data_IF_168007247747
#
_entry.id   IF_168007247747
#
_cell.length_a   1.000
_cell.length_b   1.000
_cell.length_c   1.000
_cell.angle_alpha   90.00
_cell.angle_beta   90.00
_cell.angle_gamma   90.00
#
_symmetry.space_group_name_H-M   'P 1'
#
loop_
_entity.id
_entity.type
_entity.pdbx_description
1 polymer ?
#
# COMPACT_ATOMS: atom_id res chain seq x y z
N UNK A 1 21.34 -21.89 -3.80
CA UNK A 1 20.92 -22.00 -2.35
C UNK A 1 19.86 -20.88 -1.77
N UNK A 2 19.12 -21.53 -1.78
CA UNK A 2 17.77 -21.23 -1.40
C UNK A 2 18.03 -20.75 -0.13
N UNK A 3 18.23 -18.84 0.20
CA UNK A 3 18.28 -18.25 1.29
C UNK A 3 17.34 -18.05 1.56
N UNK A 4 16.50 -18.20 2.65
CA UNK A 4 14.94 -17.82 3.18
C UNK A 4 15.04 -16.09 3.35
N UNK A 5 13.91 -15.43 2.92
CA UNK A 5 14.29 -14.26 3.07
C UNK A 5 14.39 -13.35 4.98
N UNK A 6 15.46 -12.61 5.04
CA UNK A 6 15.13 -12.02 6.66
C UNK A 6 13.90 -12.17 7.02
N UNK A 7 13.61 -12.75 8.32
CA UNK A 7 12.29 -12.01 9.35
C UNK A 7 12.02 -10.48 9.03
N UNK A 8 10.81 -10.33 8.82
CA UNK A 8 10.16 -8.99 8.83
C UNK A 8 10.83 -7.39 10.02
N UNK A 9 10.83 -7.06 10.41
CA UNK A 9 11.16 -5.76 11.15
C UNK A 9 10.19 -5.05 11.47
N UNK A 10 10.25 -4.84 12.38
CA UNK A 10 9.05 -3.59 12.79
C UNK A 10 9.30 -2.17 12.20
N UNK A 11 8.34 -1.50 11.51
CA UNK A 11 8.49 -0.06 11.15
C UNK A 11 9.03 0.43 12.19
N UNK A 12 9.91 1.68 12.42
CA UNK A 12 10.57 2.29 12.80
C UNK A 12 9.27 3.10 13.57
N UNK A 13 9.53 3.62 14.60
CA UNK A 13 8.69 4.01 15.61
C UNK A 13 8.24 5.56 14.88
N UNK A 14 9.14 6.31 14.74
CA UNK A 14 9.41 7.85 14.49
C UNK A 14 8.59 7.45 12.81
N UNK A 15 8.42 6.34 12.34
CA UNK A 15 7.60 7.03 10.92
C UNK A 15 6.30 5.96 11.31
N UNK A 16 5.74 6.25 12.09
CA UNK A 16 4.10 5.54 12.72
C UNK A 16 3.45 6.56 11.99
N UNK A 17 2.57 6.14 11.35
CA UNK A 17 1.18 6.91 11.11
C UNK A 17 0.03 6.67 12.24
N UNK A 18 -0.82 8.43 12.16
CA UNK A 18 -1.77 8.36 13.37
C UNK A 18 -2.87 7.49 12.95
N UNK A 19 -3.35 6.65 11.30
CA UNK A 19 -4.46 5.97 11.42
C UNK A 19 -4.12 5.68 9.69
N UNK A 20 -4.78 4.01 9.53
CA UNK A 20 -4.72 3.98 7.92
C UNK A 20 -6.20 3.26 7.88
N UNK A 21 -6.22 3.29 6.19
CA UNK A 21 -7.42 2.27 6.07
C UNK A 21 -6.88 1.31 4.87
N UNK A 22 -8.17 0.13 4.46
CA UNK A 22 -7.85 -0.11 3.22
C UNK A 22 -9.14 0.98 1.87
N UNK A 23 -8.49 0.80 1.32
CA UNK A 23 -9.36 1.24 0.00
C UNK A 23 -9.29 0.87 -0.70
N UNK A 24 -10.14 0.96 -2.25
CA UNK A 24 -10.06 0.42 -3.60
C UNK A 24 -10.33 2.18 -4.17
N UNK A 25 -9.77 1.77 -5.90
CA UNK A 25 -9.91 2.61 -7.30
C UNK A 25 -10.11 2.00 -8.03
N UNK A 26 -11.29 2.53 -8.91
CA UNK A 26 -11.50 1.53 -10.08
C UNK A 26 -10.41 2.33 -11.13
N UNK A 27 -9.67 0.71 -11.75
CA UNK A 27 -8.59 0.97 -12.59
C UNK A 27 -8.58 2.20 -13.87
N UNK A 28 -9.88 2.70 -14.32
CA UNK A 28 -10.05 3.53 -15.31
C UNK A 28 -9.34 4.75 -14.58
N UNK A 29 -9.57 5.02 -13.19
CA UNK A 29 -9.57 6.51 -12.35
C UNK A 29 -8.02 6.54 -11.66
N UNK A 30 -7.33 5.91 -11.95
CA UNK A 30 -6.38 5.51 -10.95
C UNK A 30 -5.07 6.78 -11.42
N UNK A 31 -5.36 6.75 -13.00
CA UNK A 31 -4.28 7.89 -13.49
C UNK A 31 -4.74 9.15 -13.48
N UNK A 32 -5.64 9.54 -13.67
CA UNK A 32 -6.63 10.82 -13.76
C UNK A 32 -6.73 11.49 -11.61
N UNK A 33 -6.73 10.35 -11.42
CA UNK A 33 -6.39 11.11 -9.70
C UNK A 33 -4.88 11.08 -9.36
N UNK A 34 -4.12 10.70 -9.95
CA UNK A 34 -2.91 10.79 -9.64
C UNK A 34 -1.75 11.26 -10.65
N UNK A 35 -1.65 10.60 -12.01
CA UNK A 35 -0.79 10.89 -12.92
C UNK A 35 -0.06 12.34 -13.18
N UNK A 36 -0.66 12.72 -13.11
CA UNK A 36 -0.60 14.32 -13.39
C UNK A 36 -0.52 15.75 -11.97
N UNK A 37 -0.93 14.87 -10.88
CA UNK A 37 -1.16 15.44 -9.69
C UNK A 37 0.44 16.16 -9.32
N UNK A 38 0.94 17.06 -8.51
CA UNK A 38 2.13 17.29 -8.15
C UNK A 38 2.18 16.54 -6.71
N UNK A 39 2.22 15.42 -6.31
CA UNK A 39 2.69 14.68 -5.37
C UNK A 39 3.99 14.70 -4.69
N UNK A 40 3.93 15.50 -3.73
CA UNK A 40 5.69 15.07 -3.31
C UNK A 40 6.80 13.71 -3.51
N UNK A 41 5.99 12.85 -3.39
CA UNK A 41 6.49 11.89 -3.39
C UNK A 41 6.03 10.65 -4.52
N UNK A 42 5.97 10.67 -5.85
CA UNK A 42 5.50 9.40 -6.56
C UNK A 42 6.47 8.34 -7.07
N UNK A 43 5.82 7.34 -7.18
CA UNK A 43 6.40 5.93 -7.61
C UNK A 43 5.00 5.31 -8.14
N UNK A 44 5.19 5.82 -9.45
CA UNK A 44 3.93 5.59 -10.33
C UNK A 44 4.41 5.06 -11.98
N UNK A 45 4.81 3.83 -12.39
CA UNK A 45 5.73 3.49 -13.25
C UNK A 45 4.97 3.61 -14.13
N UNK A 46 4.87 4.03 -15.48
CA UNK A 46 3.99 3.64 -16.71
C UNK A 46 3.82 2.06 -16.92
N UNK A 47 4.45 1.62 -17.18
CA UNK A 47 4.66 -0.22 -17.08
C UNK A 47 3.89 -0.61 -16.22
N UNK A 48 3.23 0.20 -14.94
CA UNK A 48 1.97 -0.39 -14.00
C UNK A 48 0.87 0.15 -14.13
N UNK A 49 0.51 0.72 -15.25
CA UNK A 49 -0.57 1.47 -16.07
C UNK A 49 -1.86 0.19 -15.92
N UNK A 50 -3.16 0.41 -15.51
CA UNK A 50 -3.65 -0.92 -15.67
C UNK A 50 -3.75 -1.47 -16.93
N UNK A 51 -3.90 -0.20 -18.08
CA UNK A 51 -4.58 -0.19 -19.59
C UNK A 51 -3.20 -1.07 -20.04
N UNK A 52 -2.05 -0.69 -19.56
CA UNK A 52 -0.44 -1.81 -20.14
C UNK A 52 -0.66 -3.11 -19.78
N UNK A 53 -1.37 -3.35 -18.23
CA UNK A 53 -1.29 -4.87 -17.69
C UNK A 53 -2.83 -5.43 -18.19
N UNK A 54 -3.47 -4.98 -19.26
CA UNK A 54 -4.73 -6.13 -19.32
C UNK A 54 -6.44 -5.43 -18.42
N UNK A 55 -5.94 -4.85 -17.45
CA UNK A 55 -6.97 -5.01 -16.15
C UNK A 55 -7.92 -3.73 -16.95
N UNK A 56 -9.35 -4.19 -16.78
CA UNK A 56 -10.47 -3.94 -17.10
C UNK A 56 -10.91 -2.52 -15.88
N UNK A 57 -11.29 -1.55 -16.81
CA UNK A 57 -11.00 -0.03 -16.20
C UNK A 57 -12.24 0.15 -14.75
N UNK A 58 -13.10 -1.13 -14.52
CA UNK A 58 -13.96 -0.99 -13.43
C UNK A 58 -13.48 -1.97 -12.54
N UNK A 59 -12.63 -2.42 -12.67
CA UNK A 59 -11.49 -3.98 -11.85
C UNK A 59 -11.12 -2.97 -10.64
N UNK A 60 -11.71 -2.76 -9.51
CA UNK A 60 -11.02 -2.21 -8.52
C UNK A 60 -9.62 -2.50 -7.83
N UNK A 61 -8.54 -1.89 -7.84
CA UNK A 61 -7.55 -1.91 -7.55
C UNK A 61 -7.23 -1.71 -6.04
N UNK A 62 -6.90 -2.25 -5.23
CA UNK A 62 -6.57 -2.13 -3.80
C UNK A 62 -5.85 -1.43 -3.42
N UNK A 63 -5.82 -0.79 -2.04
CA UNK A 63 -4.61 -0.33 -1.42
C UNK A 63 -4.75 0.29 -0.17
N UNK A 64 -4.08 0.89 0.70
CA UNK A 64 -3.59 1.28 1.59
C UNK A 64 -3.15 3.02 1.79
N UNK A 65 -4.33 3.40 2.80
CA UNK A 65 -4.02 5.07 2.98
C UNK A 65 -3.56 4.94 3.98
N UNK A 66 -2.23 5.02 4.38
CA UNK A 66 -1.39 5.86 5.96
C UNK A 66 -1.45 7.12 6.06
N UNK A 67 -2.40 7.58 7.05
CA UNK A 67 -2.46 8.79 7.66
C UNK A 67 -1.18 9.44 8.52
N UNK A 68 -0.35 10.11 8.16
CA UNK A 68 1.05 10.33 8.93
C UNK A 68 0.88 11.28 9.80
N UNK A 69 0.35 12.20 9.45
CA UNK A 69 0.02 13.65 10.40
C UNK A 69 1.64 14.10 10.15
N UNK A 70 1.89 14.69 10.91
CA UNK A 70 3.30 15.36 11.07
C UNK A 70 4.22 14.94 10.48
N UNK A 71 4.42 13.51 10.45
CA UNK A 71 5.21 12.69 9.77
C UNK A 71 5.22 12.07 8.84
N UNK A 72 3.91 12.39 7.65
CA UNK A 72 3.59 12.10 6.37
C UNK A 72 4.77 12.26 5.52
N UNK A 73 5.77 13.07 5.64
CA UNK A 73 6.59 13.37 4.76
C UNK A 73 7.72 12.64 5.08
N UNK A 74 7.99 12.79 6.22
CA UNK A 74 9.44 11.63 6.37
C UNK A 74 8.87 10.31 6.55
N UNK A 75 8.10 9.54 6.52
CA UNK A 75 7.71 8.38 6.35
C UNK A 75 7.35 8.07 4.63
N UNK A 76 6.95 9.62 4.02
CA UNK A 76 7.03 9.49 2.49
C UNK A 76 8.44 9.43 2.10
N UNK A 77 9.53 9.89 2.40
CA UNK A 77 10.71 10.00 2.19
C UNK A 77 11.44 8.49 2.57
N UNK A 78 11.07 8.11 3.80
CA UNK A 78 11.89 7.02 4.07
C UNK A 78 11.22 5.87 3.26
N UNK A 79 10.05 5.90 2.99
CA UNK A 79 9.56 4.79 1.76
C UNK A 79 10.01 5.03 0.47
N UNK A 80 10.14 6.33 -0.06
CA UNK A 80 10.94 6.30 -1.17
C UNK A 80 12.32 5.62 -1.25
N UNK A 81 13.61 6.34 -0.38
CA UNK A 81 14.50 5.26 -0.21
C UNK A 81 14.36 3.73 0.56
N UNK A 82 13.35 3.46 0.46
CA UNK A 82 13.22 1.63 0.56
C UNK A 82 12.77 1.01 -0.63
N UNK A 83 12.54 1.83 -1.56
CA UNK A 83 11.97 1.43 -3.10
C UNK A 83 11.12 0.46 -2.82
N UNK A 84 9.74 0.48 -2.07
CA UNK A 84 8.32 -1.04 -1.80
C UNK A 84 8.59 -1.07 -3.38
N UNK A 85 8.36 -2.86 -3.08
CA UNK A 85 7.61 -3.24 -4.26
C UNK A 85 5.95 -4.25 -3.96
N UNK A 86 6.25 -4.10 -2.73
CA UNK A 86 4.52 -4.94 -2.59
C UNK A 86 4.43 -4.35 -0.84
N UNK A 87 2.85 -4.41 -0.60
CA UNK A 87 2.48 -3.91 0.43
C UNK A 87 1.19 -5.43 0.54
N UNK A 88 1.45 -6.19 1.61
CA UNK A 88 0.50 -7.12 1.58
C UNK A 88 -0.28 -7.74 3.14
N UNK A 89 -1.78 -7.60 3.04
CA UNK A 89 -2.33 -8.67 3.95
C UNK A 89 -1.81 -9.60 4.53
N UNK A 90 -1.46 -9.95 5.40
CA UNK A 90 -1.26 -10.87 6.19
C UNK A 90 -1.57 -11.62 7.33
N UNK A 91 -2.97 -12.49 7.46
CA UNK A 91 -3.75 -13.13 8.46
C UNK A 91 -2.65 -13.35 9.78
N UNK A 92 -2.94 -13.58 10.89
CA UNK A 92 -2.14 -14.45 11.66
C UNK A 92 -2.72 -14.95 13.10
N UNK A 93 -4.21 -14.62 12.86
CA UNK A 93 -5.47 -15.23 13.83
C UNK A 93 -6.67 -15.19 12.95
N UNK A 94 -7.32 -16.16 12.54
CA UNK A 94 -8.25 -16.65 11.67
C UNK A 94 -9.41 -15.61 11.54
N UNK A 95 -10.13 -14.62 10.69
CA UNK A 95 -11.06 -13.72 10.94
C UNK A 95 -10.36 -12.65 12.48
N UNK A 96 -9.68 -12.45 12.80
CA UNK A 96 -9.44 -12.07 14.03
C UNK A 96 -8.40 -11.23 14.01
N UNK A 97 -7.42 -11.25 13.41
CA UNK A 97 -5.75 -10.34 13.74
C UNK A 97 -4.89 -10.88 12.11
N UNK A 98 -3.98 -10.05 11.85
CA UNK A 98 -3.58 -9.88 10.93
C UNK A 98 -2.42 -8.51 11.05
N UNK A 99 -1.93 -8.27 9.85
CA UNK A 99 -1.25 -6.72 9.83
C UNK A 99 -0.60 -6.88 7.70
N UNK A 100 -0.06 -5.82 7.83
CA UNK A 100 0.51 -5.46 6.56
C UNK A 100 1.75 -5.45 6.59
N UNK A 101 2.50 -6.56 5.81
CA UNK A 101 4.19 -6.57 5.29
C UNK A 101 4.33 -5.75 3.77
N UNK A 102 4.93 -4.69 4.33
CA UNK A 102 6.27 -4.37 3.32
C UNK A 102 7.22 -5.25 2.75
N UNK A 103 7.43 -4.95 1.26
CA UNK A 103 8.59 -5.77 1.09
C UNK A 103 8.97 -4.83 0.07
N UNK A 104 10.47 -4.58 0.12
CA UNK A 104 11.76 -3.53 -0.56
C UNK A 104 11.92 -4.50 -2.09
N UNK A 105 12.37 -3.57 -2.49
CA UNK A 105 13.14 -4.44 -4.17
C UNK A 105 13.94 -5.23 -3.56
N UNK A 106 15.02 -5.19 -2.80
CA UNK A 106 16.36 -6.03 -1.78
C UNK A 106 15.83 -6.95 -1.35
N UNK A 107 14.31 -7.13 -0.89
CA UNK A 107 13.98 -8.31 -0.43
C UNK A 107 13.91 -8.15 0.92
N UNK A 108 14.42 -6.94 1.67
CA UNK A 108 14.00 -6.49 3.16
C UNK A 108 12.85 -5.99 3.20
N UNK A 109 12.16 -6.27 4.74
CA UNK A 109 10.37 -7.07 5.26
C UNK A 109 10.14 -6.19 6.06
N UNK A 110 9.06 -5.36 6.23
CA UNK A 110 8.57 -4.29 7.21
C UNK A 110 7.08 -4.76 8.07
N UNK A 111 7.27 -5.39 8.98
CA UNK A 111 5.93 -5.39 9.46
C UNK A 111 5.20 -3.30 9.89
N UNK A 112 4.60 -3.02 9.02
CA UNK A 112 3.96 -1.86 8.89
C UNK A 112 2.95 -1.56 9.83
N UNK A 113 2.14 -2.39 10.35
CA UNK A 113 1.32 -2.37 11.15
C UNK A 113 0.37 -4.15 11.90
N UNK A 114 -0.51 -3.97 12.63
CA UNK A 114 -0.61 -5.06 13.17
C UNK A 114 -1.78 -4.86 14.09
N UNK A 115 -3.31 -5.43 13.80
CA UNK A 115 -4.51 -5.23 14.05
C UNK A 115 -5.35 -6.43 14.79
N UNK A 116 -6.17 -6.26 15.62
CA UNK A 116 -6.66 -7.27 16.01
C UNK A 116 -8.36 -7.63 16.24
N UNK A 117 -9.26 -7.34 15.25
CA UNK A 117 -10.15 -6.65 14.67
C UNK A 117 -11.03 -7.35 13.43
N UNK A 118 -12.44 -8.19 13.60
CA UNK A 118 -12.54 -8.53 13.20
C UNK A 118 -13.40 -7.48 11.44
N UNK A 119 -13.84 -6.43 11.78
CA UNK A 119 -13.95 -5.68 10.64
C UNK A 119 -12.84 -5.58 10.01
N UNK A 120 -11.89 -4.86 10.48
CA UNK A 120 -10.33 -5.07 9.75
C UNK A 120 -9.97 -6.54 9.09
N UNK A 121 -10.05 -7.46 9.74
CA UNK A 121 -10.07 -8.85 9.50
C UNK A 121 -10.53 -9.13 8.19
N UNK A 122 -12.00 -8.53 7.63
CA UNK A 122 -13.25 -9.10 6.63
C UNK A 122 -12.60 -7.75 5.57
N UNK A 123 -11.98 -6.72 5.64
CA UNK A 123 -11.57 -5.59 5.16
C UNK A 123 -10.51 -5.85 4.38
N UNK A 124 -9.32 -7.01 4.89
CA UNK A 124 -8.55 -7.75 4.60
C UNK A 124 -8.67 -8.68 3.48
N UNK A 125 -9.46 -9.75 3.94
CA UNK A 125 -9.97 -10.33 3.21
C UNK A 125 -10.46 -10.17 1.50
N UNK A 126 -11.62 -9.05 1.68
CA UNK A 126 -11.97 -8.30 0.73
C UNK A 126 -10.64 -7.60 -0.39
N UNK A 127 -9.53 -6.90 0.39
CA UNK A 127 -8.34 -6.71 -0.17
C UNK A 127 -7.72 -7.72 -0.80
N UNK A 128 -7.49 -9.16 -0.27
CA UNK A 128 -7.01 -9.60 -1.14
C UNK A 128 -7.72 -10.40 -2.06
N UNK A 129 -9.19 -10.09 -2.39
CA UNK A 129 -9.47 -10.80 -3.21
C UNK A 129 -9.54 -9.90 -4.48
N UNK A 130 -9.38 -8.68 -4.11
CA UNK A 130 -9.64 -7.36 -5.03
C UNK A 130 -7.81 -7.26 -5.81
N UNK A 131 -6.90 -8.11 -4.58
CA UNK A 131 -5.43 -8.04 -4.96
C UNK A 131 -5.46 -9.36 -6.81
N UNK A 132 -6.04 -10.39 -6.35
CA UNK A 132 -6.01 -11.30 -7.72
C UNK A 132 -6.78 -10.55 -8.71
N UNK A 133 -7.94 -9.94 -8.57
CA UNK A 133 -8.83 -9.41 -9.33
C UNK A 133 -7.73 -8.46 -10.21
N UNK A 134 -7.30 -7.72 -9.60
CA UNK A 134 -5.99 -6.57 -10.30
C UNK A 134 -5.09 -7.65 -10.61
N UNK A 135 -4.58 -8.65 -10.70
CA UNK A 135 -3.43 -9.00 -11.67
C UNK A 135 -2.23 -8.56 -10.37
N UNK A 136 -1.81 -8.47 -9.12
CA UNK A 136 -1.53 -8.52 -7.96
C UNK A 136 -1.40 -6.53 -8.07
N UNK A 137 -1.74 -5.90 -8.87
CA UNK A 137 -1.84 -4.23 -8.78
C UNK A 137 -2.15 -3.63 -7.79
N UNK A 138 -1.30 -3.39 -6.77
CA UNK A 138 -2.02 -2.22 -6.13
C UNK A 138 -1.80 -1.20 -5.65
N UNK A 139 -1.93 0.36 -4.84
CA UNK A 139 -1.40 1.39 -3.92
C UNK A 139 -1.51 1.23 -2.54
N UNK A 140 -0.18 1.67 -2.61
CA UNK A 140 -0.15 2.61 -0.72
C UNK A 140 0.19 4.23 -1.51
N UNK A 141 -0.97 5.13 0.09
CA UNK A 141 -0.86 6.45 -0.42
C UNK A 141 -0.84 7.25 1.41
N UNK A 142 0.12 7.67 1.46
CA UNK A 142 0.30 8.51 2.38
C UNK A 142 -0.49 9.83 2.26
N UNK A 143 -1.30 10.50 3.30
CA UNK A 143 -1.50 11.83 3.28
C UNK A 143 -1.21 12.14 5.12
N UNK A 144 -1.31 13.60 4.71
CA UNK A 144 -1.27 13.97 6.11
C UNK A 144 -2.85 14.03 7.12
N UNK A 145 -3.56 13.81 6.74
CA UNK A 145 -5.30 13.68 7.31
C UNK A 145 -6.05 13.11 6.28
N UNK A 146 -7.45 12.51 6.91
CA UNK A 146 -8.69 12.21 6.01
C UNK A 146 -9.63 12.82 5.44
N UNK A 147 -8.75 14.16 4.96
CA UNK A 147 -9.41 15.47 4.08
C UNK A 147 -9.31 14.61 2.17
N UNK A 148 -8.59 13.36 2.05
CA UNK A 148 -8.28 13.54 0.84
C UNK A 148 -8.10 14.56 -0.35
N UNK A 149 -7.99 15.76 0.41
CA UNK A 149 -7.55 16.90 -0.20
C UNK A 149 -5.80 16.92 -0.54
N UNK A 150 -4.55 16.66 0.08
CA UNK A 150 -3.60 16.47 -0.04
C UNK A 150 -3.22 15.16 0.35
N UNK A 151 -2.31 14.93 -0.94
CA UNK A 151 -1.17 13.86 -0.88
C UNK A 151 0.18 13.83 -0.34
N UNK A 152 0.66 13.28 0.23
CA UNK A 152 2.28 13.25 0.40
C UNK A 152 3.14 12.37 -0.40
N UNK A 153 2.50 11.07 -0.72
CA UNK A 153 2.94 10.13 -1.30
C UNK A 153 2.26 9.40 -1.94
N UNK A 154 2.10 8.82 -3.29
CA UNK A 154 1.76 7.40 -4.40
C UNK A 154 2.74 6.87 -4.54
N UNK A 155 2.65 5.13 -4.03
CA UNK A 155 3.16 4.21 -4.89
C UNK A 155 2.13 3.09 -5.59
N UNK A 156 2.47 3.40 -6.77
CA UNK A 156 1.95 1.97 -7.36
C UNK A 156 2.66 0.57 -7.78
N UNK A 157 2.18 -0.39 -6.67
CA UNK A 157 3.29 -1.28 -6.59
C UNK A 157 2.44 -2.82 -7.15
N UNK A 158 3.16 -3.64 -7.29
CA UNK A 158 2.74 -5.08 -8.11
C UNK A 158 3.74 -6.27 -7.11
N UNK A 159 2.54 -7.49 -7.34
CA UNK A 159 3.39 -8.74 -6.27
C UNK A 159 4.30 -9.51 -7.48
#
# INVERSE_FOLDING_TARGET
MNQMPPPPQPLPDELWGEAWRFASIPAGDLWDMFGDRPIPVSAMPPERNPVYLGIASNTFIPGVIIYGGRQSMQLALWLQGQTPKTLVYQETERNLAGGLLLTAADATRWVVMTFHDQAIATAGQRYQQRLQDAKGLHFLIVQPDDSDVTHTGIWLLQN
#
